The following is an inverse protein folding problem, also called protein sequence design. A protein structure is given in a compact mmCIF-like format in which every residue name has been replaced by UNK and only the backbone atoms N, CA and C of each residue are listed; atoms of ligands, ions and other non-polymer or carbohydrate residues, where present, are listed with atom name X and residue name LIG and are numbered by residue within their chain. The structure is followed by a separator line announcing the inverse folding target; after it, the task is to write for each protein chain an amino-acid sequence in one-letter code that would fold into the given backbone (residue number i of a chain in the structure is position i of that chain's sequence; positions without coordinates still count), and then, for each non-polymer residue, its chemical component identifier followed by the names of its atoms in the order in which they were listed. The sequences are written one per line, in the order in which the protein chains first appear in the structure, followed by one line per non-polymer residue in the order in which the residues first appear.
data_IF_511825196880
#
_entry.id   IF_511825196880
#
_cell.length_a   1.000
_cell.length_b   1.000
_cell.length_c   1.000
_cell.angle_alpha   90.00
_cell.angle_beta   90.00
_cell.angle_gamma   90.00
#
_symmetry.space_group_name_H-M   'P 1'
#
loop_
_entity.id
_entity.type
_entity.pdbx_description
1 polymer ?
#
# COMPACT_ATOMS: atom_id res chain seq x y z
N UNK A 1 16.81 39.06 -20.00
CA UNK A 1 16.46 37.42 -20.23
C UNK A 1 17.97 37.01 -20.66
N UNK A 2 18.58 36.09 -19.81
CA UNK A 2 20.03 35.22 -20.02
C UNK A 2 19.51 34.40 -21.06
N UNK A 3 19.80 34.40 -22.33
CA UNK A 3 20.01 33.26 -23.29
C UNK A 3 20.31 32.28 -22.79
N UNK A 4 19.68 30.87 -22.88
CA UNK A 4 20.09 29.44 -22.44
C UNK A 4 20.57 28.98 -23.80
N UNK A 5 21.84 28.78 -23.94
CA UNK A 5 22.47 27.98 -23.93
C UNK A 5 21.91 26.56 -24.60
N UNK A 6 22.55 26.15 -25.70
CA UNK A 6 21.81 24.68 -26.47
C UNK A 6 23.32 23.99 -26.02
N UNK A 7 23.03 22.63 -25.90
CA UNK A 7 24.10 21.88 -26.12
C UNK A 7 23.59 20.52 -26.54
N UNK A 8 24.21 19.72 -27.65
CA UNK A 8 24.24 18.18 -28.27
C UNK A 8 24.72 17.80 -27.15
N UNK A 9 23.95 16.49 -26.97
CA UNK A 9 24.21 15.20 -26.70
C UNK A 9 23.77 13.58 -27.24
N UNK A 10 24.81 12.72 -27.13
CA UNK A 10 24.19 11.16 -27.65
C UNK A 10 23.35 10.73 -26.71
N UNK A 11 22.82 9.89 -27.37
CA UNK A 11 21.36 9.23 -26.54
C UNK A 11 20.89 7.80 -27.67
N UNK A 12 20.38 6.73 -27.17
CA UNK A 12 20.17 5.14 -27.82
C UNK A 12 19.01 6.24 -28.29
N UNK A 13 19.61 4.92 -29.94
CA UNK A 13 18.03 5.52 -31.08
C UNK A 13 16.81 5.12 -30.99
N UNK A 14 16.67 3.79 -29.87
CA UNK A 14 15.52 3.55 -30.01
C UNK A 14 14.67 4.06 -28.83
N UNK A 15 15.44 4.78 -27.47
CA UNK A 15 14.83 5.78 -27.08
C UNK A 15 14.32 6.90 -27.28
N UNK A 16 15.30 7.48 -28.46
CA UNK A 16 14.85 8.56 -28.63
C UNK A 16 13.91 8.58 -29.59
N UNK A 17 13.52 7.50 -30.80
CA UNK A 17 12.34 7.40 -31.39
C UNK A 17 11.19 6.99 -30.58
N UNK A 18 11.22 6.52 -29.52
CA UNK A 18 10.32 6.44 -28.81
C UNK A 18 9.75 7.92 -28.01
N UNK A 19 10.57 8.35 -27.25
CA UNK A 19 10.27 9.71 -27.17
C UNK A 19 10.01 10.87 -27.79
N UNK A 20 10.57 10.39 -29.04
CA UNK A 20 9.70 11.39 -30.06
C UNK A 20 8.33 11.08 -30.81
N UNK A 21 8.46 10.07 -30.33
CA UNK A 21 6.40 9.71 -30.72
C UNK A 21 5.57 9.97 -29.71
N UNK A 22 5.88 9.79 -28.47
CA UNK A 22 4.69 10.23 -27.49
C UNK A 22 5.65 12.11 -27.49
N UNK A 23 6.47 12.61 -27.77
CA UNK A 23 6.30 13.73 -28.14
C UNK A 23 5.30 14.40 -29.52
N UNK A 24 4.68 14.07 -30.36
CA UNK A 24 4.12 13.65 -30.92
C UNK A 24 2.84 13.88 -30.33
N UNK A 25 2.41 12.65 -30.01
CA UNK A 25 1.22 12.28 -29.61
C UNK A 25 0.33 13.23 -28.28
N UNK A 26 1.59 13.73 -27.64
CA UNK A 26 1.14 14.85 -26.68
C UNK A 26 1.20 16.39 -26.93
N UNK A 27 1.42 16.13 -28.46
CA UNK A 27 1.76 18.20 -28.75
C UNK A 27 2.66 18.48 -28.73
N UNK A 28 4.16 17.67 -28.22
CA UNK A 28 4.89 18.62 -27.73
C UNK A 28 6.42 18.33 -29.32
N UNK A 29 7.17 19.55 -28.96
CA UNK A 29 8.57 19.28 -29.55
C UNK A 29 8.99 18.07 -29.03
N UNK A 30 10.06 17.45 -29.79
CA UNK A 30 10.87 16.66 -28.87
C UNK A 30 11.76 16.91 -27.68
N UNK A 31 11.95 18.59 -28.49
CA UNK A 31 12.82 19.44 -27.70
C UNK A 31 12.41 19.74 -26.30
N UNK A 32 11.02 20.23 -26.68
CA UNK A 32 10.60 20.23 -24.91
C UNK A 32 10.41 19.08 -24.12
N UNK A 33 9.89 18.04 -24.51
CA UNK A 33 10.07 16.32 -24.37
C UNK A 33 11.42 15.74 -23.38
N UNK A 34 12.57 16.41 -23.97
CA UNK A 34 13.52 15.68 -23.73
C UNK A 34 14.44 16.85 -22.12
N UNK A 35 13.68 17.98 -22.40
CA UNK A 35 14.01 19.15 -21.46
C UNK A 35 13.26 18.57 -20.10
N UNK A 36 11.76 18.49 -20.61
CA UNK A 36 10.92 18.28 -19.04
C UNK A 36 11.41 16.77 -18.47
N UNK A 37 11.83 15.48 -19.18
CA UNK A 37 12.56 14.37 -18.83
C UNK A 37 13.85 14.74 -17.93
N UNK A 38 14.92 15.81 -18.66
CA UNK A 38 16.39 16.41 -17.72
C UNK A 38 15.60 17.25 -16.46
N UNK A 39 14.30 17.73 -16.03
CA UNK A 39 13.98 18.82 -15.17
C UNK A 39 13.87 17.48 -14.09
N UNK A 40 13.19 16.73 -14.46
CA UNK A 40 12.15 15.60 -13.73
C UNK A 40 13.24 14.71 -13.05
N UNK A 41 14.20 14.11 -13.76
CA UNK A 41 15.28 13.56 -13.46
C UNK A 41 16.61 14.50 -12.44
N UNK A 42 16.84 15.40 -12.77
CA UNK A 42 17.46 16.31 -11.54
C UNK A 42 16.35 16.54 -10.99
N UNK A 43 15.30 16.64 -10.63
CA UNK A 43 14.53 17.35 -9.24
C UNK A 43 14.59 16.01 -8.48
N UNK A 44 14.63 14.35 -9.12
CA UNK A 44 14.43 13.29 -8.71
C UNK A 44 15.63 12.91 -7.55
N UNK A 45 17.06 13.30 -8.35
CA UNK A 45 18.18 13.23 -7.83
C UNK A 45 18.63 14.07 -6.71
N UNK A 46 17.65 15.58 -6.70
CA UNK A 46 18.05 16.18 -5.58
C UNK A 46 17.11 15.74 -4.29
N UNK A 47 16.34 15.48 -4.75
CA UNK A 47 15.39 14.66 -3.53
C UNK A 47 15.86 13.09 -2.93
N UNK A 48 16.78 12.81 -3.43
CA UNK A 48 17.77 11.69 -3.17
C UNK A 48 17.22 10.38 -3.34
N UNK A 49 16.24 10.38 -4.87
CA UNK A 49 15.20 9.40 -5.64
C UNK A 49 15.88 9.18 -6.86
N UNK A 50 15.84 8.11 -7.51
CA UNK A 50 15.80 7.94 -8.82
C UNK A 50 14.51 8.29 -9.48
N UNK A 51 14.75 8.79 -10.64
CA UNK A 51 13.40 8.64 -11.58
C UNK A 51 12.29 7.65 -11.23
N UNK A 52 12.92 6.22 -11.47
CA UNK A 52 12.49 5.08 -11.46
C UNK A 52 11.87 4.90 -9.96
N UNK A 53 12.14 5.54 -9.11
CA UNK A 53 11.87 5.06 -7.53
C UNK A 53 10.51 6.37 -7.41
N UNK A 54 11.15 7.36 -8.22
CA UNK A 54 9.96 8.21 -7.99
C UNK A 54 8.63 8.23 -8.53
N UNK A 55 8.63 7.51 -9.74
CA UNK A 55 7.24 7.06 -10.72
C UNK A 55 6.79 5.69 -9.45
N UNK A 56 7.73 4.92 -9.10
CA UNK A 56 6.63 3.87 -8.25
C UNK A 56 6.42 4.07 -7.25
N UNK A 57 6.88 5.23 -6.26
CA UNK A 57 6.18 6.04 -5.32
C UNK A 57 4.72 6.53 -5.61
N UNK A 58 4.84 7.46 -6.71
CA UNK A 58 3.42 7.93 -7.47
C UNK A 58 2.22 6.89 -7.50
N UNK A 59 3.12 5.91 -8.21
CA UNK A 59 1.97 4.07 -8.53
C UNK A 59 1.58 3.95 -7.49
N UNK A 60 2.19 3.88 -6.46
CA UNK A 60 1.98 3.79 -4.98
C UNK A 60 0.85 4.44 -4.24
N UNK A 61 1.16 5.55 -4.38
CA UNK A 61 0.08 6.75 -3.91
C UNK A 61 -1.35 6.94 -4.93
N UNK A 62 -1.21 6.31 -5.77
CA UNK A 62 -2.01 6.33 -6.91
C UNK A 62 -3.16 4.97 -6.16
N UNK A 63 -2.33 3.74 -5.83
CA UNK A 63 -2.94 2.42 -5.39
C UNK A 63 -3.42 2.88 -4.19
N UNK A 64 -2.79 3.25 -3.02
CA UNK A 64 -3.95 3.62 -1.91
C UNK A 64 -4.83 4.32 -2.23
N UNK A 65 -5.00 5.81 -3.12
CA UNK A 65 -6.02 6.54 -3.14
C UNK A 65 -7.32 5.63 -3.98
N UNK A 66 -6.94 4.56 -4.09
CA UNK A 66 -7.86 3.96 -5.95
C UNK A 66 -8.14 2.98 -4.63
N UNK A 67 -7.36 1.83 -3.96
CA UNK A 67 -8.45 1.54 -2.56
C UNK A 67 -8.93 1.76 -1.40
N UNK A 68 -9.33 3.42 -1.48
CA UNK A 68 -10.04 4.19 -0.78
C UNK A 68 -9.55 4.44 0.66
N UNK A 69 -7.83 4.45 0.48
CA UNK A 69 -7.26 4.82 1.85
C UNK A 69 -7.35 6.25 1.50
N UNK A 70 -7.14 7.15 2.73
CA UNK A 70 -7.14 8.63 3.05
C UNK A 70 -5.66 8.39 3.95
N UNK A 71 -4.64 9.44 3.75
CA UNK A 71 -3.52 9.51 4.68
C UNK A 71 -4.55 10.79 5.80
N UNK A 72 -3.42 10.06 6.89
CA UNK A 72 -4.17 11.06 7.66
C UNK A 72 -2.89 11.22 8.87
N UNK A 73 -3.29 12.15 9.98
CA UNK A 73 -1.91 12.64 10.75
C UNK A 73 -2.34 11.64 11.76
N UNK A 74 -0.94 10.44 12.02
CA UNK A 74 -0.74 9.18 12.78
C UNK A 74 -1.14 9.30 14.26
N UNK A 75 -0.37 10.42 14.88
CA UNK A 75 -0.90 10.90 16.28
C UNK A 75 -2.59 11.08 16.61
N UNK A 76 -3.08 12.05 15.61
CA UNK A 76 -4.54 12.12 15.65
C UNK A 76 -5.73 10.92 15.52
N UNK A 77 -4.77 9.75 14.26
CA UNK A 77 -5.34 8.68 13.67
C UNK A 77 -5.58 7.78 15.46
N UNK A 78 -4.63 7.68 15.95
CA UNK A 78 -4.35 6.94 16.95
C UNK A 78 -5.24 7.50 18.31
N UNK A 79 -5.08 8.40 18.61
CA UNK A 79 -6.02 9.04 19.87
C UNK A 79 -7.05 8.92 19.29
N UNK A 80 -7.71 9.28 18.15
CA UNK A 80 -9.05 8.57 17.67
C UNK A 80 -9.54 7.25 18.12
N UNK A 81 -8.51 6.26 17.44
CA UNK A 81 -8.73 5.28 17.58
C UNK A 81 -8.91 4.54 19.58
N UNK A 82 -8.29 5.32 19.96
CA UNK A 82 -8.50 5.29 21.58
C UNK A 82 -9.79 5.63 21.96
N UNK A 83 -9.84 6.71 21.87
CA UNK A 83 -11.31 7.22 22.05
C UNK A 83 -12.52 6.22 21.90
N UNK A 84 -12.40 6.17 20.33
CA UNK A 84 -13.38 5.27 20.47
C UNK A 84 -13.56 4.10 21.30
N UNK A 85 -12.29 3.19 21.15
CA UNK A 85 -12.14 1.72 21.91
C UNK A 85 -12.35 1.99 23.16
N UNK A 86 -12.12 2.77 23.82
CA UNK A 86 -12.32 3.35 25.21
C UNK A 86 -13.80 3.45 25.77
N UNK A 87 -15.18 4.03 24.59
CA UNK A 87 -16.35 5.01 24.65
C UNK A 87 -17.39 3.45 24.38
N UNK A 88 -16.39 2.95 23.48
CA UNK A 88 -17.38 1.49 22.45
C UNK A 88 -16.92 0.90 22.44
N UNK A 89 -16.44 0.08 23.01
CA UNK A 89 -15.03 -0.67 22.36
C UNK A 89 -15.94 -2.09 21.39
N UNK A 90 -17.11 -2.89 21.61
CA UNK A 90 -17.60 -3.57 21.19
C UNK A 90 -17.96 -2.95 19.79
N UNK A 91 -18.94 -2.44 19.72
CA UNK A 91 -19.20 -1.60 18.68
C UNK A 91 -18.03 -0.79 17.51
N UNK A 92 -16.88 -0.16 18.47
CA UNK A 92 -15.44 -0.20 17.10
C UNK A 92 -15.01 -1.24 16.78
N UNK A 93 -15.09 -2.50 17.39
CA UNK A 93 -14.48 -3.77 17.07
C UNK A 93 -15.24 -4.19 16.00
N UNK A 94 -16.29 -4.16 15.97
CA UNK A 94 -17.52 -4.69 14.68
C UNK A 94 -16.89 -3.70 13.66
N UNK A 95 -16.94 -2.81 13.59
CA UNK A 95 -16.66 -1.60 12.53
C UNK A 95 -15.54 -1.57 11.71
N UNK A 96 -14.14 -2.38 12.34
CA UNK A 96 -12.96 -2.40 12.28
C UNK A 96 -13.25 -3.76 11.62
N UNK A 97 -13.83 -4.78 11.84
CA UNK A 97 -13.62 -6.38 11.45
C UNK A 97 -15.15 -5.85 10.14
N UNK A 98 -15.93 -5.40 9.90
CA UNK A 98 -16.67 -4.83 8.72
C UNK A 98 -15.94 -4.09 7.44
N UNK A 99 -15.11 -2.85 8.48
CA UNK A 99 -14.02 -2.83 7.55
C UNK A 99 -13.33 -3.45 6.91
N UNK A 100 -12.68 -4.52 7.16
CA UNK A 100 -12.06 -5.58 6.76
C UNK A 100 -12.41 -6.72 5.92
N UNK A 101 -13.97 -6.82 5.75
CA UNK A 101 -14.47 -7.71 5.13
C UNK A 101 -15.22 -6.84 3.76
N UNK A 102 -15.23 -5.52 3.76
CA UNK A 102 -15.21 -4.71 3.00
C UNK A 102 -14.21 -4.36 2.11
N UNK A 103 -12.82 -3.87 2.43
CA UNK A 103 -11.81 -3.90 2.18
C UNK A 103 -11.41 -5.46 1.09
N UNK A 104 -11.70 -6.31 1.93
CA UNK A 104 -11.59 -7.89 0.82
C UNK A 104 -12.16 -7.86 -0.24
N UNK A 105 -13.78 -7.52 -0.25
CA UNK A 105 -14.46 -7.65 -1.65
C UNK A 105 -13.96 -6.57 -2.52
N UNK A 106 -13.62 -5.38 -1.83
CA UNK A 106 -13.15 -4.54 -3.41
C UNK A 106 -11.87 -5.12 -3.89
N UNK A 107 -11.14 -5.67 -3.13
CA UNK A 107 -10.01 -6.30 -4.04
C UNK A 107 -10.42 -7.93 -4.52
N UNK A 108 -11.32 -8.74 -4.31
CA UNK A 108 -12.06 -9.52 -5.08
C UNK A 108 -12.55 -9.21 -6.49
N UNK A 109 -13.19 -7.97 -5.95
CA UNK A 109 -13.89 -7.22 -7.12
C UNK A 109 -13.35 -7.03 -7.97
N UNK A 110 -12.43 -6.44 -8.01
CA UNK A 110 -11.27 -5.67 -8.83
C UNK A 110 -10.91 -6.26 -9.65
N UNK A 111 -10.86 -7.84 -10.14
CA UNK A 111 -10.38 -8.70 -11.47
C UNK A 111 -8.64 -8.77 -10.82
N UNK A 112 -8.20 -8.92 -10.16
CA UNK A 112 -7.07 -9.24 -9.28
C UNK A 112 -7.03 -10.88 -9.61
N UNK A 113 -5.67 -11.62 -9.99
CA UNK A 113 -5.24 -12.96 -9.93
C UNK A 113 -5.05 -13.73 -8.83
N UNK A 114 -4.48 -12.93 -7.58
CA UNK A 114 -4.45 -13.25 -6.50
C UNK A 114 -4.57 -12.01 -5.40
N UNK A 115 -6.68 -11.79 -5.03
CA UNK A 115 -6.79 -10.68 -4.20
C UNK A 115 -6.03 -10.30 -2.82
N UNK A 116 -6.16 -11.71 -2.40
CA UNK A 116 -5.73 -11.61 -0.75
C UNK A 116 -4.20 -11.30 -0.72
N UNK A 117 -3.44 -11.91 -1.43
CA UNK A 117 -1.79 -11.67 -1.05
C UNK A 117 -1.62 -9.98 -1.93
N UNK A 118 -2.43 -9.61 -3.19
CA UNK A 118 -2.38 -7.96 -3.27
C UNK A 118 -2.72 -7.26 -2.32
N UNK A 119 -3.61 -7.38 -1.02
CA UNK A 119 -4.29 -6.98 -0.60
C UNK A 119 -3.13 -7.17 0.73
N UNK A 120 -2.28 -7.92 1.02
CA UNK A 120 -1.87 -8.41 2.33
C UNK A 120 -0.72 -7.38 1.85
N UNK A 121 -0.13 -7.48 0.66
CA UNK A 121 0.97 -6.55 -0.04
C UNK A 121 0.82 -5.41 -0.11
N UNK A 122 -0.35 -4.54 -0.52
CA UNK A 122 -0.58 -3.36 -0.50
C UNK A 122 -0.84 -2.72 1.34
N UNK A 123 -1.64 -3.83 2.18
CA UNK A 123 -1.56 -3.29 3.86
C UNK A 123 0.06 -3.15 4.32
N UNK A 124 0.69 -4.09 4.16
CA UNK A 124 1.99 -4.17 4.06
C UNK A 124 2.94 -2.99 4.29
N UNK A 125 2.08 -2.50 2.83
CA UNK A 125 3.27 -1.71 2.05
C UNK A 125 2.46 -0.24 2.47
N UNK A 126 1.39 -0.18 3.40
CA UNK A 126 0.78 0.92 3.52
C UNK A 126 0.85 1.10 5.41
N UNK A 127 1.35 0.15 5.92
CA UNK A 127 1.57 0.28 7.32
C UNK A 127 3.22 0.55 7.54
N UNK A 128 3.71 1.80 7.57
CA UNK A 128 5.02 2.25 7.38
C UNK A 128 5.43 2.30 8.79
N UNK A 129 4.64 2.16 9.53
CA UNK A 129 5.15 1.83 11.15
C UNK A 129 5.56 0.85 11.30
N UNK A 130 5.37 -0.40 11.17
CA UNK A 130 5.16 -1.44 11.41
C UNK A 130 7.03 -1.98 10.97
N UNK A 131 8.02 -2.19 11.85
CA UNK A 131 8.77 -2.53 12.05
C UNK A 131 9.10 -4.26 11.31
N UNK A 132 8.00 -5.01 11.68
CA UNK A 132 8.07 -6.61 10.78
C UNK A 132 6.49 -6.26 10.22
N UNK A 133 6.41 -6.66 8.82
CA UNK A 133 5.05 -7.61 8.25
C UNK A 133 4.94 -8.48 7.78
N UNK A 134 4.94 -9.77 7.94
CA UNK A 134 5.12 -10.75 7.30
C UNK A 134 4.12 -11.80 7.34
N UNK A 135 3.66 -12.18 5.89
CA UNK A 135 2.38 -12.56 5.46
C UNK A 135 2.97 -14.04 5.10
N UNK A 136 2.68 -15.34 5.71
CA UNK A 136 2.98 -16.35 4.97
C UNK A 136 1.70 -17.27 4.64
N UNK A 137 1.56 -17.83 3.88
CA UNK A 137 0.28 -19.18 2.92
C UNK A 137 1.08 -20.39 2.57
N UNK A 138 1.08 -21.13 2.81
CA UNK A 138 1.19 -22.82 2.82
C UNK A 138 -0.02 -23.99 3.14
N UNK A 139 -0.24 -24.34 2.10
CA UNK A 139 -1.25 -25.49 2.37
C UNK A 139 -2.83 -25.22 2.76
N UNK A 140 -3.15 -24.27 2.66
CA UNK A 140 -4.77 -23.80 3.07
C UNK A 140 -4.62 -22.93 4.36
N UNK A 141 -2.94 -22.71 5.22
CA UNK A 141 -3.05 -21.87 6.07
C UNK A 141 -2.27 -21.02 5.70
N UNK A 142 -2.70 -19.58 6.50
CA UNK A 142 -2.27 -18.65 6.37
C UNK A 142 -1.34 -18.09 8.00
N UNK A 143 -0.43 -17.54 7.71
CA UNK A 143 -0.12 -16.91 8.91
C UNK A 143 0.16 -14.63 8.97
N UNK A 144 -0.24 -14.37 9.62
CA UNK A 144 0.31 -12.76 9.80
C UNK A 144 0.95 -12.65 11.05
N UNK A 145 2.22 -11.92 10.85
CA UNK A 145 2.83 -11.54 11.92
C UNK A 145 3.23 -10.07 11.82
N UNK A 146 2.71 -9.18 12.88
CA UNK A 146 2.84 -7.74 12.39
C UNK A 146 3.17 -7.41 14.03
N UNK A 147 4.63 -6.36 13.69
CA UNK A 147 5.44 -5.84 14.91
C UNK A 147 5.37 -4.16 14.39
N UNK A 148 4.84 -4.12 15.46
CA UNK A 148 5.33 -2.31 15.53
C UNK A 148 5.66 -1.38 17.10
N UNK A 149 6.26 -1.24 17.41
CA UNK A 149 6.47 -0.62 18.43
C UNK A 149 5.77 1.34 18.97
N UNK A 150 5.04 1.67 17.83
CA UNK A 150 4.70 2.48 17.80
C UNK A 150 3.02 2.00 17.92
N UNK A 151 2.51 1.25 17.48
CA UNK A 151 1.40 0.77 17.45
C UNK A 151 0.94 1.19 19.20
N UNK A 152 -0.18 1.82 19.49
CA UNK A 152 -0.67 1.49 21.17
C UNK A 152 -1.72 0.54 20.83
N UNK A 153 -2.17 -0.12 22.40
CA UNK A 153 -2.65 -1.00 22.24
C UNK A 153 -4.05 -1.37 21.73
N UNK A 154 -4.85 -0.35 22.07
CA UNK A 154 -6.11 0.11 21.66
C UNK A 154 -5.84 -0.14 19.87
N UNK A 155 -5.19 0.23 18.83
CA UNK A 155 -4.77 0.38 17.64
C UNK A 155 -4.58 -0.87 17.06
N UNK A 156 -3.75 -1.88 17.95
CA UNK A 156 -3.16 -3.01 17.66
C UNK A 156 -4.36 -3.70 17.85
N UNK A 157 -5.43 -4.02 18.64
CA UNK A 157 -6.83 -4.87 18.49
C UNK A 157 -7.15 -4.33 17.56
N UNK A 158 -7.75 -3.31 17.51
CA UNK A 158 -8.59 -2.77 16.34
C UNK A 158 -7.83 -3.35 14.95
N UNK A 159 -6.76 -2.99 14.90
CA UNK A 159 -6.10 -3.39 13.53
C UNK A 159 -5.73 -4.96 13.38
N UNK A 160 -6.31 -5.83 14.44
CA UNK A 160 -5.99 -7.23 14.26
C UNK A 160 -7.67 -7.45 14.10
N UNK A 161 -8.76 -6.67 14.43
CA UNK A 161 -9.98 -6.99 14.27
C UNK A 161 -10.13 -6.73 12.59
N UNK A 162 -10.00 -6.10 12.12
CA UNK A 162 -9.91 -5.67 10.52
C UNK A 162 -9.12 -6.78 9.59
N UNK A 163 -8.10 -7.76 10.50
CA UNK A 163 -7.12 -8.52 9.64
C UNK A 163 -8.01 -9.71 10.03
N UNK A 164 -9.06 -9.63 10.89
CA UNK A 164 -9.81 -11.07 11.06
C UNK A 164 -10.97 -10.70 9.67
N UNK A 165 -11.61 -9.66 9.95
CA UNK A 165 -12.72 -9.45 8.98
C UNK A 165 -11.92 -9.70 7.18
N UNK A 166 -11.01 -9.40 7.29
CA UNK A 166 -10.02 -9.78 5.70
C UNK A 166 -10.15 -10.95 5.69
N UNK A 167 -9.44 -11.65 6.63
CA UNK A 167 -9.70 -13.34 6.74
C UNK A 167 -10.60 -14.59 6.19
N UNK A 168 -11.53 -13.82 7.26
CA UNK A 168 -13.18 -14.15 7.20
C UNK A 168 -13.72 -14.30 5.54
N UNK A 169 -13.53 -13.07 5.35
CA UNK A 169 -13.86 -13.08 3.66
C UNK A 169 -13.48 -13.50 2.92
N UNK A 170 -12.04 -14.44 2.96
CA UNK A 170 -11.03 -14.82 2.10
C UNK A 170 -11.73 -16.18 2.65
N UNK A 171 -12.33 -16.79 3.54
CA UNK A 171 -13.21 -17.99 3.71
C UNK A 171 -11.94 -18.94 4.60
N UNK A 172 -11.14 -17.49 5.58
CA UNK A 172 -10.62 -18.23 6.32
C UNK A 172 -10.98 -18.10 7.78
N UNK A 173 -10.73 -19.29 8.81
CA UNK A 173 -11.13 -19.26 10.05
C UNK A 173 -9.59 -19.37 10.69
N UNK A 174 -10.03 -18.41 12.13
CA UNK A 174 -8.98 -17.63 12.73
C UNK A 174 -8.38 -19.45 13.60
N UNK A 175 -7.33 -19.65 14.02
CA UNK A 175 -7.11 -20.73 14.48
C UNK A 175 -6.39 -20.37 15.93
N UNK A 176 -5.74 -19.52 16.08
CA UNK A 176 -4.55 -19.23 16.86
C UNK A 176 -4.73 -17.68 16.70
N UNK A 177 -4.85 -16.82 18.22
CA UNK A 177 -4.63 -15.15 17.88
C UNK A 177 -3.78 -14.80 19.40
N UNK A 178 -2.84 -14.29 18.93
CA UNK A 178 -1.92 -13.48 20.42
C UNK A 178 -1.96 -12.02 19.56
N UNK A 179 -2.64 -11.20 20.26
CA UNK A 179 -3.18 -9.95 19.63
C UNK A 179 -2.39 -8.92 21.69
N UNK A 180 -1.53 -7.93 21.55
CA UNK A 180 -0.92 -7.22 22.56
C UNK A 180 -0.11 -5.55 22.27
N UNK A 181 0.29 -5.25 22.95
CA UNK A 181 0.58 -3.70 22.75
C UNK A 181 1.74 -3.92 21.20
N UNK A 182 1.38 -3.44 20.13
CA UNK A 182 2.21 -3.38 19.01
C UNK A 182 2.46 -4.50 17.90
N UNK A 183 1.99 -6.01 18.88
CA UNK A 183 1.78 -7.08 18.44
C UNK A 183 0.99 -7.99 18.13
N UNK A 184 0.71 -8.49 16.52
CA UNK A 184 -0.48 -9.17 15.82
C UNK A 184 0.29 -10.45 15.41
N UNK A 185 -0.04 -11.58 15.94
CA UNK A 185 -0.32 -12.56 15.28
C UNK A 185 -1.21 -13.57 15.15
N UNK A 186 -1.79 -13.53 13.95
CA UNK A 186 -2.89 -14.76 13.74
C UNK A 186 -2.42 -15.73 13.09
N UNK A 187 -3.01 -17.10 13.30
CA UNK A 187 -3.02 -18.00 12.21
C UNK A 187 -4.63 -18.62 12.09
N UNK A 188 -4.42 -18.75 11.06
CA UNK A 188 -5.84 -19.18 10.53
C UNK A 188 -5.62 -20.45 9.01
N UNK A 189 -6.75 -20.88 8.97
CA UNK A 189 -7.03 -21.89 8.25
C UNK A 189 -8.06 -21.82 7.22
N UNK A 190 -7.66 -22.12 6.10
CA UNK A 190 -9.16 -22.30 4.48
C UNK A 190 -10.32 -23.08 5.25
N UNK A 191 -11.35 -23.25 5.62
CA UNK A 191 -12.27 -24.12 5.21
C UNK A 191 -12.42 -24.29 3.58
N UNK A 192 -12.78 -25.83 3.95
CA UNK A 192 -12.70 -26.62 2.44
C UNK A 192 -11.62 -27.21 1.92
N UNK A 193 -10.60 -26.71 2.54
CA UNK A 193 -9.22 -27.33 1.90
C UNK A 193 -9.00 -28.69 2.52
N UNK A 194 -9.66 -29.60 2.37
CA UNK A 194 -9.91 -31.06 2.58
C UNK A 194 -9.08 -31.74 1.30
N UNK A 195 -7.79 -31.98 1.63
CA UNK A 195 -6.91 -33.43 1.23
C UNK A 195 -6.09 -32.82 -0.24
#
# INVERSE_FOLDING_TARGET
MAKVGRKTFVAREDLLNRISELAKEKGYTLYNMVNEIFEFAIKAYVEGATPLKALEALEELNAIRKAGFTPCMERLWYEMAEIAFREARDETLKCWFEAGIWLAKLYETSGRRNPLEDLMSDLKRFTWEASEFKVESRGGNISVHILSPKFPESYTILFASLLEGVLEAFGYKIASKEVSGGIIRLEAFKEGGSR
#
